data_IF_672389789949
#
_entry.id   IF_672389789949
#
_cell.length_a   1.000
_cell.length_b   1.000
_cell.length_c   1.000
_cell.angle_alpha   90.00
_cell.angle_beta   90.00
_cell.angle_gamma   90.00
#
_symmetry.space_group_name_H-M   'P 1'
#
loop_
_entity.id
_entity.type
_entity.pdbx_description
1 polymer ?
#
# COMPACT_ATOMS: atom_id res chain seq x y z
N UNK A 1 1.02 11.85 -6.22
CA UNK A 1 1.85 11.99 -4.96
C UNK A 1 1.88 10.59 -4.80
N UNK A 2 2.94 9.98 -4.35
CA UNK A 2 3.28 8.86 -3.89
C UNK A 2 2.58 8.54 -2.87
N UNK A 3 2.38 8.79 -2.21
CA UNK A 3 1.18 8.84 -1.05
C UNK A 3 -0.15 8.06 -1.40
N UNK A 4 -0.42 8.94 -2.53
CA UNK A 4 -1.61 9.35 -3.27
C UNK A 4 -2.10 7.97 -4.20
N UNK A 5 -1.00 7.64 -4.56
CA UNK A 5 -0.49 6.23 -5.45
C UNK A 5 -1.00 4.83 -4.62
N UNK A 6 -0.20 4.94 -3.56
CA UNK A 6 -0.36 3.91 -2.68
C UNK A 6 -1.60 4.13 -1.92
N UNK A 7 -1.94 4.98 -1.86
CA UNK A 7 -3.85 4.81 -1.50
C UNK A 7 -4.46 4.02 -2.17
N UNK A 8 -4.64 4.77 -3.97
CA UNK A 8 -5.41 4.49 -5.08
C UNK A 8 -5.21 2.95 -5.25
N UNK A 9 -3.21 2.06 -5.21
CA UNK A 9 -3.54 0.62 -5.15
C UNK A 9 -3.86 0.15 -4.03
N UNK A 10 -3.87 0.69 -2.73
CA UNK A 10 -4.69 -0.16 -1.61
C UNK A 10 -6.21 -0.55 -1.93
N UNK A 11 -6.71 0.35 -2.67
CA UNK A 11 -8.16 0.59 -2.63
C UNK A 11 -8.41 -0.32 -4.11
N UNK A 12 -7.64 -0.31 -4.64
CA UNK A 12 -7.14 -1.40 -5.95
C UNK A 12 -7.26 -2.40 -5.67
N UNK A 13 -6.06 -2.79 -4.52
CA UNK A 13 -6.32 -4.02 -4.18
C UNK A 13 -7.19 -5.03 -3.52
N UNK A 14 -8.15 -3.83 -2.27
CA UNK A 14 -9.44 -4.72 -2.07
C UNK A 14 -10.62 -4.68 -3.07
N UNK A 15 -10.75 -4.04 -4.01
CA UNK A 15 -11.47 -4.15 -4.91
C UNK A 15 -11.51 -5.41 -6.03
N UNK A 16 -10.55 -5.65 -5.95
CA UNK A 16 -9.54 -6.92 -6.90
C UNK A 16 -10.03 -7.76 -6.01
N UNK A 17 -9.62 -8.10 -4.66
CA UNK A 17 -10.23 -9.20 -3.28
C UNK A 17 -11.82 -9.78 -3.79
N UNK A 18 -12.70 -8.38 -3.63
CA UNK A 18 -13.96 -8.18 -3.66
C UNK A 18 -14.57 -8.82 -4.82
N UNK A 19 -14.01 -8.84 -6.45
CA UNK A 19 -14.40 -8.99 -7.17
C UNK A 19 -13.84 -10.11 -8.11
N UNK A 20 -12.57 -10.67 -7.76
CA UNK A 20 -12.07 -12.45 -7.92
C UNK A 20 -12.88 -12.91 -6.97
N UNK A 21 -13.24 -12.70 -5.35
CA UNK A 21 -13.37 -13.77 -4.45
C UNK A 21 -12.52 -14.53 -4.10
N UNK A 22 -11.24 -13.49 -3.99
CA UNK A 22 -10.03 -14.40 -3.86
C UNK A 22 -9.16 -12.95 -2.67
N UNK A 23 -8.08 -13.68 -2.20
CA UNK A 23 -6.96 -12.76 -1.66
C UNK A 23 -6.08 -12.30 -3.01
N UNK A 24 -6.14 -11.01 -2.37
CA UNK A 24 -5.25 -10.06 -3.11
C UNK A 24 -4.29 -9.47 -2.09
N UNK A 25 -3.02 -9.62 -2.26
CA UNK A 25 -1.82 -9.30 -2.03
C UNK A 25 -0.84 -8.25 -2.60
N UNK A 26 -0.56 -6.82 -1.80
CA UNK A 26 0.06 -5.55 -2.25
C UNK A 26 1.42 -5.63 -1.47
N UNK A 27 2.48 -5.78 -2.48
CA UNK A 27 3.69 -6.29 -1.46
C UNK A 27 4.83 -4.94 -2.40
N UNK A 28 5.57 -5.04 -1.77
CA UNK A 28 6.97 -3.99 -2.04
C UNK A 28 7.62 -5.04 -3.11
N UNK A 29 8.54 -4.39 -4.56
CA UNK A 29 9.42 -5.10 -4.44
C UNK A 29 10.45 -5.30 -3.92
N UNK A 30 11.61 -5.78 -4.78
CA UNK A 30 12.97 -6.08 -3.81
C UNK A 30 13.79 -4.67 -3.55
N UNK A 31 14.11 -4.35 -2.50
CA UNK A 31 14.62 -3.51 -1.89
C UNK A 31 13.73 -2.44 -1.05
N UNK A 32 12.37 -2.68 -1.01
CA UNK A 32 11.41 -1.84 -0.95
C UNK A 32 10.47 -1.12 -1.61
N UNK A 33 9.33 0.19 -0.54
CA UNK A 33 8.24 0.25 -1.69
C UNK A 33 8.69 1.44 -2.44
N UNK A 34 9.78 2.37 -2.39
CA UNK A 34 10.59 2.81 -3.27
C UNK A 34 10.72 2.43 -4.75
N UNK A 35 11.33 1.19 -4.83
CA UNK A 35 11.52 0.80 -6.15
C UNK A 35 10.26 0.00 -6.71
N UNK A 36 9.04 0.31 -6.26
CA UNK A 36 8.00 -0.19 -6.77
C UNK A 36 7.02 -1.38 -6.26
N UNK A 37 6.00 -1.44 -6.52
CA UNK A 37 5.61 -2.60 -5.56
C UNK A 37 4.47 -3.07 -6.67
N UNK A 38 3.67 -4.45 -6.13
CA UNK A 38 2.80 -5.50 -7.08
C UNK A 38 1.87 -5.49 -6.10
N UNK A 39 0.40 -5.56 -6.80
CA UNK A 39 -0.34 -6.90 -6.64
C UNK A 39 -0.62 -8.04 -6.99
N UNK A 40 -0.70 -9.19 -6.15
CA UNK A 40 -0.75 -10.38 -6.35
C UNK A 40 -2.13 -11.24 -6.24
N UNK A 41 -2.77 -11.55 -7.00
CA UNK A 41 -4.00 -12.96 -6.90
C UNK A 41 -3.40 -14.20 -5.78
N UNK A 42 -4.02 -14.69 -5.10
CA UNK A 42 -3.63 -15.99 -4.59
C UNK A 42 -2.86 -17.20 -5.13
N UNK A 43 -2.90 -16.95 -6.27
CA UNK A 43 -1.80 -17.66 -6.93
C UNK A 43 -0.16 -17.43 -7.70
N UNK A 44 -0.34 -15.87 -6.83
CA UNK A 44 1.10 -15.25 -7.04
C UNK A 44 1.48 -14.41 -8.53
N UNK A 45 0.37 -14.72 -9.94
CA UNK A 45 -0.15 -13.35 -11.05
C UNK A 45 0.11 -12.28 -10.65
N UNK A 46 0.65 -11.16 -11.22
CA UNK A 46 0.80 -10.07 -10.84
C UNK A 46 -0.14 -9.62 -11.82
N UNK A 47 -1.23 -8.53 -10.92
CA UNK A 47 -2.61 -7.36 -11.27
C UNK A 47 -2.48 -7.10 -11.77
N UNK A 48 -1.41 -5.79 -10.85
CA UNK A 48 -0.92 -4.55 -11.33
C UNK A 48 0.52 -4.60 -10.56
N UNK A 49 1.76 -3.69 -11.59
CA UNK A 49 2.43 -3.17 -10.94
C UNK A 49 2.89 -1.94 -11.16
N UNK A 50 3.79 -1.49 -9.65
CA UNK A 50 3.97 0.22 -9.76
C UNK A 50 5.49 0.25 -9.97
N UNK A 51 5.80 1.36 -10.99
CA UNK A 51 7.25 1.81 -11.01
C UNK A 51 7.83 2.36 -9.97
N UNK A 52 9.11 2.05 -9.74
CA UNK A 52 10.38 2.67 -8.47
C UNK A 52 10.23 4.49 -8.82
N UNK A 53 10.20 4.74 -7.75
CA UNK A 53 10.21 6.26 -7.85
C UNK A 53 11.71 6.78 -6.92
N UNK A 54 12.14 7.88 -7.26
CA UNK A 54 13.20 8.40 -6.85
C UNK A 54 13.08 9.17 -5.92
N UNK A 55 13.90 9.51 -4.86
CA UNK A 55 13.47 11.05 -3.26
C UNK A 55 12.45 10.16 -2.66
N UNK A 56 12.27 8.88 -2.30
CA UNK A 56 10.80 8.66 -1.76
C UNK A 56 11.71 7.30 -0.74
N UNK A 57 11.21 7.51 0.61
CA UNK A 57 11.27 6.98 1.00
C UNK A 57 9.93 6.17 2.21
N UNK A 58 9.79 4.94 2.33
CA UNK A 58 8.98 4.40 2.98
C UNK A 58 9.03 3.22 4.00
N UNK A 59 8.29 3.58 5.35
CA UNK A 59 8.41 2.99 6.78
C UNK A 59 7.51 2.39 7.77
N UNK A 60 6.82 1.40 8.03
CA UNK A 60 7.97 0.09 7.49
C UNK A 60 7.51 -0.32 6.28
N UNK A 61 7.92 -1.20 6.00
CA UNK A 61 7.69 -2.47 4.38
C UNK A 61 6.58 -3.36 5.05
N UNK A 62 5.67 -3.01 5.08
CA UNK A 62 4.09 -3.48 5.64
C UNK A 62 3.77 -4.66 4.05
N UNK A 63 3.91 -6.02 3.86
CA UNK A 63 2.65 -6.32 2.92
C UNK A 63 1.36 -6.36 2.94
N UNK A 64 0.15 -5.86 2.42
CA UNK A 64 -1.04 -6.05 2.67
C UNK A 64 -1.94 -6.98 2.05
N UNK A 65 -2.63 -7.85 2.81
CA UNK A 65 -3.26 -9.10 2.30
C UNK A 65 -4.92 -8.33 2.27
N UNK A 66 -5.77 -8.23 1.13
CA UNK A 66 -6.69 -7.79 1.66
C UNK A 66 -7.99 -9.60 1.11
N UNK A 67 -8.87 -9.75 2.27
CA UNK A 67 -9.61 -11.37 1.93
C UNK A 67 -10.41 -10.71 0.61
N UNK A 68 -10.85 -12.14 0.35
CA UNK A 68 -12.33 -11.78 -0.47
C UNK A 68 -13.91 -11.21 0.38
N UNK A 69 -13.41 -10.79 1.23
CA UNK A 69 -14.24 -9.91 2.10
C UNK A 69 -14.34 -8.53 2.12
N UNK A 70 -12.73 -8.27 1.48
CA UNK A 70 -12.13 -6.71 1.41
C UNK A 70 -11.74 -6.42 2.58
N UNK A 71 -11.78 -7.83 3.36
CA UNK A 71 -11.14 -6.92 4.79
C UNK A 71 -10.04 -7.78 4.99
N UNK A 72 -8.69 -7.01 5.79
CA UNK A 72 -7.28 -7.50 5.99
C UNK A 72 -7.67 -8.88 7.37
N UNK A 73 -7.22 -9.91 6.94
CA UNK A 73 -6.77 -11.33 7.86
C UNK A 73 -7.05 -11.12 9.47
N UNK A 74 -7.73 -11.90 10.11
CA UNK A 74 -7.90 -11.73 11.59
C UNK A 74 -6.53 -12.29 12.04
N UNK A 75 -6.52 -10.91 13.04
CA UNK A 75 -5.25 -10.41 13.34
C UNK A 75 -3.99 -9.98 12.92
N UNK A 76 -4.35 -9.60 11.65
CA UNK A 76 -3.11 -8.95 10.74
C UNK A 76 -3.09 -7.27 11.78
N UNK A 77 -2.19 -7.17 12.06
CA UNK A 77 -1.64 -5.83 12.24
C UNK A 77 -2.12 -4.43 10.78
N UNK A 78 -2.79 -3.40 11.35
CA UNK A 78 -3.41 -2.27 10.33
C UNK A 78 -1.50 -1.66 10.04
N UNK A 79 -1.49 -1.88 8.58
CA UNK A 79 -0.10 -1.28 8.09
C UNK A 79 -0.29 0.17 8.08
N UNK A 80 0.62 0.80 8.31
CA UNK A 80 1.19 2.21 8.66
C UNK A 80 2.50 2.62 8.12
N UNK A 81 1.46 2.99 6.97
CA UNK A 81 3.10 3.92 5.75
C UNK A 81 3.25 5.19 5.78
N UNK A 82 4.67 5.12 6.36
CA UNK A 82 5.07 6.37 7.17
C UNK A 82 5.80 6.67 5.59
N UNK A 83 5.47 7.75 4.70
CA UNK A 83 6.43 8.20 3.74
C UNK A 83 6.99 9.65 3.62
N UNK A 84 8.34 9.61 3.02
CA UNK A 84 8.81 10.78 3.10
C UNK A 84 8.89 11.18 1.74
N UNK A 85 8.58 12.00 1.02
CA UNK A 85 9.34 12.37 -0.45
C UNK A 85 9.86 13.78 -0.43
N UNK A 86 10.95 13.92 -1.10
CA UNK A 86 11.98 14.92 -1.57
C UNK A 86 11.81 15.68 -2.72
N UNK A 87 11.38 17.66 -2.52
CA UNK A 87 11.32 17.91 -3.72
C UNK A 87 12.61 19.36 -3.43
N UNK A 88 13.51 18.95 -3.91
CA UNK A 88 14.92 19.83 -3.72
C UNK A 88 15.54 19.77 -2.46
N UNK A 89 15.38 21.03 -1.60
CA UNK A 89 15.64 21.05 -0.22
C UNK A 89 14.37 20.56 0.51
N UNK A 90 13.51 20.37 -0.09
CA UNK A 90 12.06 20.55 1.14
C UNK A 90 11.55 18.60 1.35
N UNK A 91 11.36 18.18 2.31
CA UNK A 91 10.95 17.00 2.81
C UNK A 91 9.99 17.68 2.92
N UNK A 92 9.06 15.98 2.12
CA UNK A 92 7.13 16.16 2.58
C UNK A 92 6.93 14.78 3.44
N UNK A 93 6.28 14.79 4.15
CA UNK A 93 5.94 13.19 4.99
C UNK A 93 4.35 13.58 5.22
N UNK A 94 3.90 12.04 4.42
CA UNK A 94 2.19 11.61 4.61
C UNK A 94 2.22 10.63 4.73
N UNK A 95 1.53 9.84 5.26
CA UNK A 95 1.04 8.78 5.86
C UNK A 95 -0.31 8.06 5.19
N UNK A 96 0.31 6.73 5.02
CA UNK A 96 -1.10 5.73 4.28
C UNK A 96 -1.66 4.89 5.32
N UNK A 97 -2.24 4.57 5.50
CA UNK A 97 -2.94 3.26 6.29
C UNK A 97 -4.23 2.42 6.07
N UNK A 98 -4.80 1.58 6.48
CA UNK A 98 -5.70 0.36 6.15
C UNK A 98 -6.58 0.28 7.53
N UNK A 99 -7.84 0.94 7.66
CA UNK A 99 -8.43 0.64 9.05
C UNK A 99 -8.56 -0.98 8.94
N UNK A 100 -9.13 -1.71 9.90
CA UNK A 100 -9.92 -3.27 10.13
C UNK A 100 -10.81 -3.37 9.32
N UNK A 101 -11.40 -2.39 8.61
CA UNK A 101 -12.48 -2.53 7.62
C UNK A 101 -11.92 -2.73 6.47
N UNK A 102 -11.09 -2.80 6.00
CA UNK A 102 -9.69 -2.97 5.02
C UNK A 102 -10.30 -1.55 4.66
N UNK A 103 -10.67 -0.29 4.78
CA UNK A 103 -10.52 1.01 3.71
C UNK A 103 -9.38 1.79 4.42
N UNK A 104 -8.38 1.65 2.63
CA UNK A 104 -7.75 2.63 2.76
C UNK A 104 -7.91 3.97 3.74
N UNK A 105 -7.05 4.88 3.67
CA UNK A 105 -6.92 6.51 4.41
C UNK A 105 -5.58 6.99 4.22
N UNK A 106 -5.64 8.49 3.86
CA UNK A 106 -4.26 9.22 4.36
C UNK A 106 -4.63 10.29 5.47
N UNK A 107 -3.02 10.50 6.52
CA UNK A 107 -3.47 11.56 6.96
C UNK A 107 -1.95 12.37 6.50
N UNK A 108 -2.36 13.60 6.81
CA UNK A 108 -0.93 14.54 7.08
C UNK A 108 -0.21 13.43 8.06
N UNK A 109 1.46 14.02 7.76
CA UNK A 109 1.98 13.36 8.96
C UNK A 109 2.52 13.87 10.36
N UNK A 110 2.35 14.61 11.04
CA UNK A 110 1.86 14.92 11.85
C UNK A 110 0.61 14.35 13.19
N UNK A 111 -0.36 13.41 11.85
CA UNK A 111 -1.31 12.86 12.12
C UNK A 111 -1.04 11.38 12.46
N UNK A 112 0.16 10.55 11.95
CA UNK A 112 0.10 9.20 12.14
C UNK A 112 1.15 9.25 13.52
#
# INVERSE_FOLDING_TARGET
TFAADLYVTLAKTRSAALTRNQNVTLQANAGGWQNGWQMLDANNNVLDNHAAATGVTVTPTATVTYRASGRLPAGAVAPVFVISTTSGATVNHQCVSVDLGGRPYMTAAAAC
#
